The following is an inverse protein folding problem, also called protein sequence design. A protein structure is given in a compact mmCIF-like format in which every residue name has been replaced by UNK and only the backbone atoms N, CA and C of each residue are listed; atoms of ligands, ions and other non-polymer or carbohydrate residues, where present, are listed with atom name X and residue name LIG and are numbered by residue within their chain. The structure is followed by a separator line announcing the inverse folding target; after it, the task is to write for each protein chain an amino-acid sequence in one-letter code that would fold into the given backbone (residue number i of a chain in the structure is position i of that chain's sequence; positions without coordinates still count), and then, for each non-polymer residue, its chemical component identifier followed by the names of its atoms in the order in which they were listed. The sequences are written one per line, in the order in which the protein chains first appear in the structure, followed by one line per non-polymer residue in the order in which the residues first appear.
data_IF_941574383338
#
_entry.id   IF_941574383338
#
_cell.length_a   1.000
_cell.length_b   1.000
_cell.length_c   1.000
_cell.angle_alpha   90.00
_cell.angle_beta   90.00
_cell.angle_gamma   90.00
#
_symmetry.space_group_name_H-M   'P 1'
#
loop_
_entity.id
_entity.type
_entity.pdbx_description
1 polymer ?
#
# COMPACT_ATOMS: atom_id res chain seq x y z
N UNK A 1 -16.28 7.05 -16.52
CA UNK A 1 -15.56 7.12 -15.47
C UNK A 1 -15.15 5.30 -15.28
N UNK A 2 -14.00 5.12 -16.15
CA UNK A 2 -13.67 3.52 -16.40
C UNK A 2 -12.70 3.79 -15.13
N UNK A 3 -13.15 3.12 -13.84
CA UNK A 3 -12.04 2.89 -12.70
C UNK A 3 -11.54 1.44 -13.53
N UNK A 4 -10.04 1.05 -13.34
CA UNK A 4 -9.64 -0.53 -13.77
C UNK A 4 -10.08 -1.29 -12.61
N UNK A 5 -10.90 -2.18 -13.30
CA UNK A 5 -11.19 -3.82 -13.08
C UNK A 5 -10.60 -4.36 -12.23
N UNK A 6 -9.99 -4.46 -11.27
CA UNK A 6 -9.41 -5.43 -9.89
C UNK A 6 -9.97 -5.56 -9.06
N UNK A 7 -10.87 -6.60 -8.92
CA UNK A 7 -11.82 -6.73 -8.07
C UNK A 7 -11.96 -7.43 -6.36
N UNK A 8 -11.00 -6.48 -5.81
CA UNK A 8 -10.55 -6.31 -4.61
C UNK A 8 -9.90 -4.84 -3.76
N UNK A 9 -9.99 -4.61 -4.37
CA UNK A 9 -8.95 -3.34 -3.35
C UNK A 9 -9.44 -1.84 -4.15
N UNK A 10 -10.72 -1.80 -4.57
CA UNK A 10 -11.40 -0.84 -5.42
C UNK A 10 -11.72 0.52 -4.25
N UNK A 11 -11.63 -0.15 -3.37
CA UNK A 11 -12.14 1.36 -1.96
C UNK A 11 -10.64 2.29 -1.17
N UNK A 12 -9.34 1.43 -1.60
CA UNK A 12 -8.65 1.78 -1.06
C UNK A 12 -7.84 2.59 -2.19
N UNK A 13 -7.71 2.06 -3.32
CA UNK A 13 -7.59 2.83 -4.57
C UNK A 13 -8.15 4.12 -4.79
N UNK A 14 -9.50 3.70 -4.98
CA UNK A 14 -10.58 5.52 -4.72
C UNK A 14 -10.01 6.31 -3.43
N UNK A 15 -9.81 6.18 -2.59
CA UNK A 15 -9.28 6.88 -1.54
C UNK A 15 -7.85 7.44 -2.36
N UNK A 16 -6.80 6.62 -2.43
CA UNK A 16 -5.58 6.95 -2.96
C UNK A 16 -5.81 8.32 -4.09
N UNK A 17 -6.64 7.66 -4.97
CA UNK A 17 -7.02 8.80 -6.27
C UNK A 17 -7.75 9.54 -5.61
N UNK A 18 -8.81 9.60 -5.05
CA UNK A 18 -9.46 11.30 -4.06
C UNK A 18 -8.57 11.85 -3.67
N UNK A 19 -7.48 11.11 -3.26
CA UNK A 19 -6.13 12.68 -2.43
C UNK A 19 -5.52 12.92 -3.47
N UNK A 20 -4.84 11.89 -4.13
CA UNK A 20 -4.37 12.56 -5.63
C UNK A 20 -5.25 13.98 -5.76
N UNK A 21 -6.05 13.48 -6.38
CA UNK A 21 -6.98 14.67 -6.91
C UNK A 21 -6.89 16.01 -6.19
N UNK A 22 -7.45 16.04 -5.11
CA UNK A 22 -7.24 17.18 -4.02
C UNK A 22 -5.78 17.94 -4.45
N UNK A 23 -4.77 17.41 -4.60
CA UNK A 23 -3.53 17.88 -4.49
C UNK A 23 -2.88 18.23 -6.09
N UNK A 24 -2.96 17.36 -7.21
CA UNK A 24 -3.05 17.13 -8.54
C UNK A 24 -3.66 17.66 -9.67
N UNK A 25 -5.01 17.64 -9.15
CA UNK A 25 -6.30 17.66 -9.54
C UNK A 25 -6.27 18.94 -10.63
N UNK A 26 -5.69 19.95 -9.84
CA UNK A 26 -6.02 21.06 -10.74
C UNK A 26 -4.86 21.34 -11.47
N UNK A 27 -3.96 20.06 -11.76
CA UNK A 27 -3.25 21.08 -13.03
C UNK A 27 -3.14 19.84 -14.05
N UNK A 28 -2.71 20.45 -15.30
CA UNK A 28 -2.96 19.74 -16.49
C UNK A 28 -2.23 18.31 -16.42
N UNK A 29 -2.81 17.22 -17.12
CA UNK A 29 -1.72 16.08 -17.10
C UNK A 29 -0.15 16.20 -17.47
N UNK A 30 -0.17 17.40 -18.82
CA UNK A 30 1.11 17.76 -19.03
C UNK A 30 1.72 18.42 -18.50
N UNK A 31 1.42 19.11 -17.17
CA UNK A 31 2.23 19.82 -16.54
C UNK A 31 2.19 18.81 -15.10
N UNK A 32 2.29 17.60 -15.10
CA UNK A 32 2.13 16.72 -14.05
C UNK A 32 3.91 16.42 -14.09
N UNK A 33 5.12 16.85 -13.33
CA UNK A 33 6.27 16.69 -13.52
C UNK A 33 6.68 15.71 -12.16
N UNK A 34 7.89 14.71 -12.42
CA UNK A 34 8.54 13.85 -11.33
C UNK A 34 9.18 15.03 -10.09
N UNK A 35 9.42 16.13 -10.45
CA UNK A 35 9.43 17.20 -8.94
C UNK A 35 7.90 17.69 -8.59
N UNK A 36 6.86 17.78 -9.05
CA UNK A 36 5.76 18.12 -8.80
C UNK A 36 5.31 16.58 -7.34
N UNK A 37 5.68 15.70 -8.24
CA UNK A 37 4.96 14.46 -7.58
C UNK A 37 5.55 14.28 -6.14
N UNK A 38 7.65 14.48 -6.34
CA UNK A 38 7.88 13.84 -5.13
C UNK A 38 7.42 15.44 -4.45
N UNK A 39 7.62 16.64 -4.62
CA UNK A 39 6.82 17.67 -3.41
C UNK A 39 5.58 16.93 -2.70
N UNK A 40 4.65 16.57 -3.33
CA UNK A 40 2.93 16.02 -3.04
C UNK A 40 3.82 14.74 -2.39
N UNK A 41 4.56 13.93 -2.14
CA UNK A 41 4.66 12.67 -1.73
C UNK A 41 5.40 13.21 -0.35
N UNK A 42 6.25 14.44 -0.39
CA UNK A 42 6.63 14.77 0.87
C UNK A 42 5.73 15.45 2.23
N UNK A 43 4.43 16.21 1.76
CA UNK A 43 3.20 16.24 1.71
C UNK A 43 2.45 14.77 2.60
N UNK A 44 2.13 13.86 1.49
CA UNK A 44 1.59 12.45 1.92
C UNK A 44 2.09 12.18 3.11
N UNK A 45 3.92 12.24 3.37
CA UNK A 45 4.72 11.76 4.26
C UNK A 45 4.80 12.49 5.84
N UNK A 46 4.41 13.54 5.50
CA UNK A 46 4.55 14.07 6.44
C UNK A 46 2.60 14.74 7.37
N UNK A 47 1.61 14.69 6.37
CA UNK A 47 0.68 14.94 6.67
C UNK A 47 0.16 13.66 7.71
N UNK A 48 -1.16 14.26 8.50
CA UNK A 48 -1.50 13.26 9.68
C UNK A 48 -2.79 12.56 9.03
N UNK A 49 -2.74 11.07 8.91
CA UNK A 49 -3.84 10.54 8.25
C UNK A 49 -5.09 10.96 8.99
N UNK A 50 -6.40 10.29 8.81
CA UNK A 50 -7.60 10.18 10.07
C UNK A 50 -7.42 10.09 11.05
N UNK A 51 -6.27 8.64 11.52
CA UNK A 51 -6.03 8.14 12.91
C UNK A 51 -4.96 9.20 13.72
N UNK A 52 -4.97 10.55 13.41
CA UNK A 52 -3.55 11.46 13.65
C UNK A 52 -2.51 10.69 13.86
N UNK A 53 -1.89 9.70 13.02
CA UNK A 53 -0.52 9.63 13.22
C UNK A 53 -0.11 9.61 11.66
N UNK A 54 1.29 9.64 11.45
CA UNK A 54 2.35 9.56 9.99
C UNK A 54 1.61 8.74 9.39
N UNK A 55 1.52 8.72 8.24
CA UNK A 55 1.37 7.02 7.47
C UNK A 55 2.64 6.73 7.48
N UNK A 56 2.37 5.40 7.38
CA UNK A 56 3.63 4.34 7.21
C UNK A 56 4.13 4.06 5.92
N UNK A 57 5.77 3.86 5.83
CA UNK A 57 6.21 3.97 4.42
C UNK A 57 5.42 2.72 3.39
N UNK A 58 4.75 2.29 3.92
CA UNK A 58 4.10 0.96 3.05
C UNK A 58 3.10 1.75 2.56
N UNK A 59 2.37 2.33 3.36
CA UNK A 59 0.95 3.35 2.83
C UNK A 59 1.19 4.26 1.98
N UNK A 60 2.05 4.90 1.79
CA UNK A 60 2.83 5.65 1.09
C UNK A 60 3.34 5.39 -0.38
N UNK A 61 3.43 3.65 -0.84
CA UNK A 61 3.95 3.78 -1.64
C UNK A 61 2.92 3.00 -2.18
N UNK A 62 1.82 2.34 -1.63
CA UNK A 62 0.50 2.21 -2.24
C UNK A 62 -0.58 3.04 -2.91
N UNK A 63 -0.43 4.83 -2.34
CA UNK A 63 -0.54 5.44 -3.02
C UNK A 63 0.32 5.88 -4.24
N UNK A 64 1.63 5.91 -4.15
CA UNK A 64 2.44 5.79 -5.31
C UNK A 64 1.92 4.92 -6.22
N UNK A 65 1.67 3.76 -6.11
CA UNK A 65 1.14 2.46 -6.99
C UNK A 65 -0.12 3.22 -7.66
N UNK A 66 -0.75 3.63 -6.82
CA UNK A 66 -2.43 3.44 -7.71
C UNK A 66 -1.92 4.42 -8.66
N UNK A 67 -1.56 5.98 -8.34
CA UNK A 67 -1.12 6.79 -9.04
C UNK A 67 -0.18 6.23 -10.43
N UNK A 68 1.02 5.70 -10.16
CA UNK A 68 1.63 4.82 -11.12
C UNK A 68 0.91 3.94 -11.94
N UNK A 69 -0.12 3.81 -11.42
CA UNK A 69 -0.67 2.84 -12.72
C UNK A 69 -1.89 3.68 -13.50
N UNK A 70 -2.52 4.69 -12.70
CA UNK A 70 -3.56 5.92 -13.66
C UNK A 70 -2.55 5.92 -14.78
N UNK A 71 -1.25 6.73 -14.42
CA UNK A 71 -0.42 7.35 -15.56
C UNK A 71 -0.16 6.04 -16.67
N UNK A 72 0.00 4.46 -15.93
CA UNK A 72 0.42 3.87 -17.19
C UNK A 72 -1.03 3.39 -17.98
N UNK A 73 -1.66 3.71 -17.65
CA UNK A 73 -3.06 3.74 -18.27
C UNK A 73 -2.98 5.16 -19.36
N UNK A 74 -2.88 5.91 -18.84
CA UNK A 74 -2.53 7.57 -19.77
C UNK A 74 -1.66 7.18 -20.00
N UNK A 75 -0.71 6.75 -20.04
CA UNK A 75 0.58 6.70 -21.00
C UNK A 75 0.50 4.96 -22.29
N UNK A 76 -0.36 4.39 -21.77
CA UNK A 76 -0.07 3.02 -22.58
C UNK A 76 -1.41 2.72 -23.31
N UNK A 77 -2.49 3.22 -22.78
CA UNK A 77 -3.77 3.33 -23.41
C UNK A 77 -4.20 4.25 -24.18
N UNK A 78 -4.37 5.12 -23.57
CA UNK A 78 -5.06 6.82 -23.89
C UNK A 78 -3.97 7.53 -24.38
N UNK A 79 -2.76 7.65 -24.43
CA UNK A 79 -1.25 7.89 -24.99
C UNK A 79 -1.75 9.70 -24.78
N UNK A 80 -1.99 9.80 -23.84
CA UNK A 80 -1.98 11.41 -23.15
C UNK A 80 -1.08 12.16 -22.78
N UNK A 81 -0.08 11.12 -22.41
CA UNK A 81 1.25 11.72 -21.88
C UNK A 81 2.25 10.97 -22.33
N UNK A 82 3.41 11.46 -22.84
CA UNK A 82 4.58 10.55 -24.00
C UNK A 82 4.93 9.77 -22.79
N UNK A 83 5.06 9.66 -21.85
CA UNK A 83 5.89 8.76 -20.38
C UNK A 83 5.20 9.12 -19.31
N UNK A 84 5.34 7.90 -18.22
CA UNK A 84 4.74 8.28 -17.36
C UNK A 84 5.81 8.47 -16.50
N UNK A 85 5.71 10.10 -15.65
CA UNK A 85 6.50 10.80 -14.82
C UNK A 85 6.77 9.94 -13.20
N UNK A 86 5.96 9.41 -12.68
CA UNK A 86 6.33 7.95 -11.65
C UNK A 86 7.44 7.56 -11.67
N UNK A 87 7.64 6.89 -12.81
CA UNK A 87 8.81 6.22 -13.00
C UNK A 87 10.41 6.44 -12.61
N UNK A 88 10.22 8.15 -12.55
CA UNK A 88 11.87 9.09 -12.21
C UNK A 88 11.62 9.07 -10.84
N UNK A 89 10.14 9.14 -10.15
CA UNK A 89 10.31 8.69 -8.30
C UNK A 89 10.75 8.06 -7.78
N UNK A 90 11.65 8.55 -7.07
CA UNK A 90 12.37 7.47 -6.45
C UNK A 90 11.42 7.39 -5.07
N UNK A 91 11.25 5.60 -4.64
CA UNK A 91 10.14 5.31 -3.91
C UNK A 91 10.63 5.27 -2.47
N UNK A 92 10.14 5.35 -1.04
CA UNK A 92 10.74 5.37 -0.07
C UNK A 92 10.83 3.87 0.24
N UNK A 93 12.17 3.41 1.14
CA UNK A 93 12.52 2.15 1.46
C UNK A 93 11.59 1.24 2.24
N UNK A 94 11.61 0.33 1.73
CA UNK A 94 10.30 -0.46 2.78
C UNK A 94 11.59 -1.36 4.07
N UNK A 95 11.60 -1.11 4.78
CA UNK A 95 12.07 -1.96 6.10
C UNK A 95 11.44 -2.98 6.82
N UNK A 96 10.30 -3.41 5.86
CA UNK A 96 9.58 -4.48 6.04
C UNK A 96 9.77 -6.12 6.03
N UNK A 97 11.04 -5.99 6.69
CA UNK A 97 11.34 -7.49 7.01
C UNK A 97 10.63 -7.90 8.05
N UNK A 98 10.52 -9.07 7.96
CA UNK A 98 9.62 -9.78 9.23
C UNK A 98 10.74 -10.07 10.11
N UNK A 99 11.03 -8.93 11.09
CA UNK A 99 12.42 -9.15 11.83
C UNK A 99 12.29 -10.27 13.34
N UNK A 100 11.16 -10.43 13.58
CA UNK A 100 10.32 -11.73 14.93
C UNK A 100 9.57 -12.01 14.52
N UNK A 101 10.37 -13.53 14.77
CA UNK A 101 9.29 -15.16 14.79
C UNK A 101 9.05 -15.42 16.10
N UNK A 102 8.57 -16.20 16.08
CA UNK A 102 8.10 -17.01 17.47
C UNK A 102 9.02 -18.05 17.99
N UNK A 103 9.90 -17.64 19.16
CA UNK A 103 11.22 -17.98 19.69
C UNK A 103 10.73 -19.65 20.41
N UNK A 104 11.42 -20.74 20.47
CA UNK A 104 11.02 -22.42 20.59
C UNK A 104 10.01 -21.67 22.11
N UNK A 105 10.53 -21.06 23.22
CA UNK A 105 9.79 -20.80 24.47
C UNK A 105 8.19 -20.33 24.20
N UNK A 106 8.21 -19.25 23.01
CA UNK A 106 7.27 -18.94 22.79
C UNK A 106 6.00 -19.67 22.12
N UNK A 107 6.91 -20.12 20.97
CA UNK A 107 5.55 -21.47 20.39
C UNK A 107 4.97 -22.66 21.16
N UNK A 108 6.20 -23.18 22.67
CA UNK A 108 5.53 -23.73 23.41
C UNK A 108 4.20 -23.44 24.14
N UNK A 109 4.27 -22.08 24.68
CA UNK A 109 3.55 -21.91 25.64
C UNK A 109 2.18 -21.11 24.59
N UNK A 110 2.92 -20.87 23.24
CA UNK A 110 1.21 -20.87 22.18
C UNK A 110 0.74 -22.12 22.38
N UNK A 111 1.05 -23.57 22.00
CA UNK A 111 0.75 -24.57 21.85
C UNK A 111 -0.50 -24.93 22.79
N UNK A 112 0.62 -24.42 24.21
CA UNK A 112 -0.05 -24.59 25.86
C UNK A 112 -1.90 -24.14 25.53
N UNK A 113 -1.65 -23.08 25.26
CA UNK A 113 -3.25 -22.08 25.32
C UNK A 113 -4.32 -22.91 24.61
N UNK A 114 -3.18 -22.86 22.94
CA UNK A 114 -4.13 -23.47 22.01
C UNK A 114 -5.07 -24.89 22.43
N UNK A 115 -4.21 -25.48 22.92
CA UNK A 115 -4.70 -27.27 24.06
C UNK A 115 -5.97 -26.46 24.73
N UNK A 116 -5.61 -25.90 25.58
CA UNK A 116 -7.21 -25.11 26.66
C UNK A 116 -8.37 -24.80 25.97
N UNK A 117 -7.99 -24.10 24.42
CA UNK A 117 -9.18 -24.01 23.52
C UNK A 117 -10.52 -24.67 23.64
N UNK A 118 -11.52 -24.17 23.38
CA UNK A 118 -12.40 -24.20 23.48
C UNK A 118 -13.62 -25.21 22.04
N UNK A 119 -12.26 -24.98 21.21
CA UNK A 119 -12.44 -25.40 19.47
C UNK A 119 -11.41 -26.04 19.36
N UNK A 120 -11.56 -27.61 19.30
CA UNK A 120 -11.43 -28.51 18.72
C UNK A 120 -10.61 -28.26 17.27
N UNK A 121 -10.79 -27.61 16.55
CA UNK A 121 -9.66 -27.76 15.07
C UNK A 121 -8.76 -26.37 15.32
N UNK A 122 -8.26 -25.63 16.48
CA UNK A 122 -7.70 -24.62 16.42
C UNK A 122 -6.26 -24.74 16.35
N UNK A 123 -6.10 -26.16 17.52
CA UNK A 123 -4.96 -26.95 17.46
C UNK A 123 -4.27 -27.34 16.32
N UNK A 124 -5.22 -28.02 15.25
CA UNK A 124 -4.87 -28.48 13.80
C UNK A 124 -4.17 -27.74 12.92
N UNK A 125 -5.43 -26.40 13.21
CA UNK A 125 -4.87 -25.17 12.36
C UNK A 125 -3.10 -24.71 12.50
N UNK A 126 -3.37 -24.16 13.97
CA UNK A 126 -2.15 -23.90 14.41
C UNK A 126 -0.82 -24.92 14.00
N UNK A 127 -0.73 -26.25 14.27
CA UNK A 127 -0.05 -27.06 13.64
C UNK A 127 0.15 -27.21 12.07
N UNK A 128 -0.43 -27.55 11.37
CA UNK A 128 -0.83 -26.65 10.12
C UNK A 128 0.12 -25.93 9.80
N UNK A 129 -0.16 -24.99 10.50
CA UNK A 129 0.54 -23.46 9.63
C UNK A 129 2.02 -23.41 10.51
N UNK A 130 2.29 -24.10 11.16
CA UNK A 130 3.54 -24.12 11.90
C UNK A 130 4.84 -24.95 10.90
N UNK A 131 3.83 -25.87 10.21
CA UNK A 131 4.67 -26.46 9.62
C UNK A 131 4.87 -26.63 7.97
N UNK A 132 4.09 -26.28 7.50
CA UNK A 132 4.01 -25.45 6.12
C UNK A 132 4.97 -24.34 5.99
#
# INVERSE_FOLDING_TARGET
DELPKKGNDARNRKQHLDWWNRHLGAFSLALIRPSLIKATISILETEESAKKTKRAPGTVIRYIASLSHLLSVAWKEWEWIPENPVCKVSKPSLSNARQRYLSREELARLLEEVKKSKCPILLLIVVLALST
#
